data_IF_169255716185
#
_entry.id   IF_169255716185
#
_cell.length_a   1.000
_cell.length_b   1.000
_cell.length_c   1.000
_cell.angle_alpha   90.00
_cell.angle_beta   90.00
_cell.angle_gamma   90.00
#
_symmetry.space_group_name_H-M   'P 1'
#
loop_
_entity.id
_entity.type
_entity.pdbx_description
1 polymer ?
#
# COMPACT_ATOMS: atom_id res chain seq x y z
N UNK A 1 8.97 4.60 6.64
CA UNK A 1 8.48 3.39 6.12
C UNK A 1 9.34 3.31 5.03
N UNK A 2 9.44 1.52 4.44
CA UNK A 2 10.16 1.33 3.31
C UNK A 2 9.17 0.81 2.19
N UNK A 3 9.24 0.43 0.84
CA UNK A 3 8.58 -0.19 -0.20
C UNK A 3 9.49 -0.02 -1.89
N UNK A 4 8.50 -1.27 -2.33
CA UNK A 4 8.96 -1.18 -3.83
C UNK A 4 8.85 -0.13 -4.92
N UNK A 5 9.74 0.55 -5.71
CA UNK A 5 9.67 1.37 -6.42
C UNK A 5 9.00 1.29 -7.72
N UNK A 6 8.69 0.14 -7.77
CA UNK A 6 7.78 -0.69 -9.07
C UNK A 6 6.36 -0.34 -8.12
N UNK A 7 6.55 -0.65 -7.26
CA UNK A 7 4.66 -0.43 -7.18
C UNK A 7 4.40 0.63 -7.32
N UNK A 8 5.00 2.18 -7.15
CA UNK A 8 4.49 3.15 -7.87
C UNK A 8 3.80 2.95 -9.31
N UNK A 9 4.71 2.30 -10.09
CA UNK A 9 3.97 2.50 -11.46
C UNK A 9 2.49 1.75 -11.46
N UNK A 10 2.01 1.28 -10.69
CA UNK A 10 0.49 1.03 -10.32
C UNK A 10 -1.02 2.51 -10.51
N UNK A 11 0.25 3.37 -9.91
CA UNK A 11 -0.24 4.70 -9.71
C UNK A 11 0.37 5.36 -10.34
N UNK A 12 1.28 5.92 -11.21
CA UNK A 12 1.52 6.83 -12.22
C UNK A 12 2.46 5.90 -13.28
N UNK A 13 2.32 6.70 -14.20
CA UNK A 13 3.34 6.43 -15.49
C UNK A 13 4.61 7.43 -14.83
N UNK A 14 5.67 6.33 -13.90
CA UNK A 14 7.34 7.55 -14.32
C UNK A 14 8.08 7.23 -14.16
N UNK A 15 8.87 7.59 -15.39
CA UNK A 15 10.16 7.65 -16.17
C UNK A 15 10.84 8.36 -15.34
N UNK A 16 11.45 7.43 -14.14
CA UNK A 16 12.68 8.62 -13.18
C UNK A 16 13.38 7.68 -12.84
N UNK A 17 14.73 7.88 -12.57
CA UNK A 17 16.05 7.04 -12.22
C UNK A 17 15.34 6.57 -10.45
N UNK A 18 16.14 5.96 -9.85
CA UNK A 18 15.47 5.87 -8.52
C UNK A 18 15.88 7.29 -7.13
N UNK A 19 17.33 7.63 -7.96
CA UNK A 19 17.65 9.14 -7.15
C UNK A 19 16.98 10.17 -7.61
N UNK A 20 16.46 10.18 -9.05
CA UNK A 20 15.36 11.38 -9.12
C UNK A 20 14.11 11.33 -7.97
N UNK A 21 13.72 10.41 -8.03
CA UNK A 21 12.57 9.82 -7.22
C UNK A 21 12.69 10.35 -5.66
N UNK A 22 13.93 9.77 -5.23
CA UNK A 22 14.33 10.45 -3.90
C UNK A 22 14.77 11.60 -3.99
N UNK A 23 15.29 12.40 -4.79
CA UNK A 23 15.75 13.70 -4.20
C UNK A 23 14.24 14.47 -4.78
N UNK A 24 13.61 14.52 -5.65
CA UNK A 24 12.57 14.74 -5.52
C UNK A 24 10.97 14.52 -4.44
N UNK A 25 11.52 13.42 -3.91
CA UNK A 25 10.93 13.27 -2.34
C UNK A 25 11.77 14.13 -1.58
N UNK A 26 12.42 14.15 -1.14
CA UNK A 26 13.75 15.36 0.00
C UNK A 26 13.02 16.76 -0.57
N UNK A 27 12.72 16.97 -1.51
CA UNK A 27 12.69 18.49 -2.14
C UNK A 27 11.00 18.88 -1.88
N UNK A 28 10.11 18.03 -1.92
CA UNK A 28 9.03 17.84 -1.24
C UNK A 28 8.53 17.73 0.06
N UNK A 29 9.88 17.59 0.78
CA UNK A 29 10.19 17.58 2.79
C UNK A 29 9.60 16.25 2.95
N UNK A 30 9.81 15.36 2.01
CA UNK A 30 9.89 13.74 2.01
C UNK A 30 11.01 13.14 2.55
N UNK A 31 11.38 13.12 3.84
CA UNK A 31 12.56 12.48 4.13
C UNK A 31 12.74 11.43 3.55
N UNK A 32 13.86 11.00 2.75
CA UNK A 32 14.37 9.34 2.38
C UNK A 32 15.66 9.31 3.23
N UNK A 33 15.31 7.97 3.78
CA UNK A 33 16.40 7.43 4.76
C UNK A 33 17.66 7.27 3.65
N UNK A 34 17.20 6.37 3.02
CA UNK A 34 18.20 5.32 1.91
C UNK A 34 17.07 5.14 0.70
N UNK A 35 18.11 4.72 -0.28
CA UNK A 35 17.56 3.37 -1.10
C UNK A 35 18.35 2.38 -1.53
N UNK A 36 18.03 0.92 -1.78
CA UNK A 36 19.12 0.04 -3.13
C UNK A 36 18.17 -0.64 -3.49
N UNK A 37 19.18 -0.47 -4.74
CA UNK A 37 18.88 -1.86 -5.80
C UNK A 37 18.64 -3.29 -5.37
N UNK A 38 17.59 -3.92 -5.87
CA UNK A 38 17.49 -5.19 -6.08
C UNK A 38 16.85 -5.92 -7.11
N UNK A 39 17.07 -7.32 -6.76
CA UNK A 39 15.98 -7.80 -8.05
C UNK A 39 14.89 -8.67 -7.60
N UNK A 40 13.31 -7.85 -8.54
CA UNK A 40 12.37 -8.88 -8.23
C UNK A 40 12.42 -9.89 -8.96
N UNK A 41 11.89 -10.83 -8.72
CA UNK A 41 11.45 -12.28 -9.09
C UNK A 41 10.62 -11.80 -10.05
N UNK A 42 9.68 -10.85 -10.24
CA UNK A 42 8.67 -10.40 -10.77
C UNK A 42 9.17 -9.62 -12.11
N UNK A 43 9.82 -8.12 -11.86
CA UNK A 43 9.95 -7.21 -12.58
C UNK A 43 11.61 -7.61 -13.17
N UNK A 44 12.28 -8.67 -12.60
CA UNK A 44 13.76 -8.52 -12.42
C UNK A 44 14.90 -8.09 -12.25
N UNK A 45 14.14 -6.46 -11.81
CA UNK A 45 14.75 -5.53 -11.18
C UNK A 45 14.09 -4.45 -10.42
N UNK A 46 14.25 -3.88 -9.72
CA UNK A 46 13.60 -2.87 -8.58
C UNK A 46 14.29 -2.02 -7.70
N UNK A 47 13.65 -1.05 -7.07
CA UNK A 47 14.63 -0.68 -5.97
C UNK A 47 13.57 -0.28 -4.11
N UNK A 48 14.64 -0.73 -3.49
CA UNK A 48 13.50 -0.39 -2.31
C UNK A 48 13.90 1.30 -1.66
N UNK A 49 12.81 1.87 -1.83
CA UNK A 49 13.10 3.28 -1.27
C UNK A 49 12.57 3.38 0.35
N UNK A 50 13.35 3.80 1.65
CA UNK A 50 13.25 4.21 2.66
C UNK A 50 13.11 5.22 2.94
N UNK A 51 11.57 5.47 3.64
CA UNK A 51 11.41 7.20 4.17
C UNK A 51 11.44 7.27 5.46
N UNK A 52 11.57 8.67 5.97
CA UNK A 52 11.41 9.06 7.23
C UNK A 52 10.32 9.90 7.05
N UNK A 53 9.40 9.49 7.60
CA UNK A 53 7.48 10.46 7.29
C UNK A 53 7.73 11.16 8.47
N UNK A 54 7.59 12.27 8.63
CA UNK A 54 7.46 13.10 9.93
C UNK A 54 6.02 13.46 9.77
N UNK A 55 5.19 13.97 11.23
CA UNK A 55 3.90 13.82 11.64
C UNK A 55 3.06 14.34 10.54
N UNK A 56 3.97 15.58 9.96
CA UNK A 56 2.90 16.50 9.21
C UNK A 56 2.40 16.07 7.51
N UNK A 57 3.17 14.67 7.32
CA UNK A 57 3.23 14.15 5.90
C UNK A 57 2.53 12.73 6.33
N UNK A 58 1.60 12.91 6.92
CA UNK A 58 0.14 11.53 7.70
C UNK A 58 -0.12 10.88 6.31
N UNK A 59 -0.12 11.42 5.12
CA UNK A 59 -0.70 11.23 3.72
C UNK A 59 0.53 10.11 2.60
N UNK A 60 1.59 10.71 3.11
CA UNK A 60 2.51 9.84 2.67
C UNK A 60 2.95 8.79 3.34
N UNK A 61 2.35 7.79 4.10
CA UNK A 61 2.34 6.34 4.98
C UNK A 61 1.94 5.29 4.03
N UNK A 62 1.38 5.69 2.61
CA UNK A 62 1.26 4.77 1.92
C UNK A 62 1.63 5.04 0.83
N UNK A 63 1.44 3.87 -0.39
CA UNK A 63 2.14 3.98 -1.79
C UNK A 63 1.12 4.95 -2.64
N UNK A 64 0.17 5.32 -2.31
CA UNK A 64 -1.03 5.97 -2.99
C UNK A 64 -0.66 7.42 -2.64
N UNK A 65 -0.27 7.66 -1.39
CA UNK A 65 -0.01 8.81 -1.03
C UNK A 65 1.05 9.01 -1.68
N UNK A 66 2.72 8.65 -1.60
CA UNK A 66 4.00 8.92 -2.36
C UNK A 66 3.62 9.27 -3.58
N UNK A 67 3.37 8.08 -4.27
CA UNK A 67 2.37 8.53 -6.03
C UNK A 67 1.61 9.94 -6.49
N UNK A 68 0.46 10.18 -5.28
CA UNK A 68 0.48 11.54 -5.45
C UNK A 68 1.54 12.61 -5.38
N UNK A 69 1.73 12.49 -4.48
CA UNK A 69 3.31 13.19 -4.53
C UNK A 69 3.86 13.95 -5.35
N UNK A 70 4.47 12.46 -5.99
CA UNK A 70 5.31 12.25 -7.33
C UNK A 70 4.33 12.68 -8.69
N UNK A 71 3.03 12.61 -8.42
CA UNK A 71 2.15 12.65 -9.69
C UNK A 71 2.08 14.45 -9.84
N UNK A 72 2.11 14.80 -8.83
CA UNK A 72 1.78 16.34 -8.53
C UNK A 72 3.11 16.64 -9.28
N UNK A 73 4.32 16.51 -8.51
CA UNK A 73 5.70 17.31 -8.63
C UNK A 73 6.34 16.67 -10.49
N UNK A 74 5.59 15.99 -10.98
CA UNK A 74 6.03 15.72 -12.28
C UNK A 74 4.47 15.94 -13.63
N UNK A 75 3.92 16.50 -12.71
CA UNK A 75 2.47 16.87 -13.60
C UNK A 75 1.80 15.74 -14.50
N UNK A 76 1.79 14.63 -13.53
CA UNK A 76 1.19 13.23 -14.28
C UNK A 76 -0.31 12.79 -14.15
N UNK A 77 -1.13 12.10 -14.10
CA UNK A 77 -1.83 11.73 -14.28
C UNK A 77 -2.42 10.58 -13.07
N UNK A 78 -2.56 11.02 -11.79
CA UNK A 78 -2.44 9.93 -10.85
C UNK A 78 -4.00 8.51 -11.50
N UNK A 79 -3.64 7.23 -11.39
CA UNK A 79 -4.39 6.04 -11.67
C UNK A 79 -4.80 5.69 -10.43
N UNK A 80 -6.16 5.60 -9.77
CA UNK A 80 -6.83 5.19 -8.76
C UNK A 80 -7.04 3.44 -8.69
N UNK A 81 -6.95 3.15 -8.42
CA UNK A 81 -7.43 0.97 -7.98
C UNK A 81 -9.04 1.42 -8.67
N UNK A 82 -9.71 0.14 -9.52
CA UNK A 82 -10.94 -0.19 -10.13
C UNK A 82 -11.23 -0.51 -8.89
N UNK A 83 -12.26 -0.39 -7.74
CA UNK A 83 -13.01 -0.98 -6.96
C UNK A 83 -14.13 -1.06 -7.87
N UNK A 84 -14.36 -2.67 -7.54
CA UNK A 84 -15.72 -3.26 -8.30
C UNK A 84 -16.65 -3.44 -7.17
N UNK A 85 -18.14 -2.47 -7.68
CA UNK A 85 -18.95 -3.04 -6.21
C UNK A 85 -19.63 -4.09 -6.19
N UNK A 86 -19.15 -5.38 -5.19
CA UNK A 86 -19.58 -6.45 -5.15
C UNK A 86 -20.91 -6.86 -4.19
N UNK A 87 -21.85 -7.44 -4.71
CA UNK A 87 -23.08 -7.38 -4.41
C UNK A 87 -22.93 -8.39 -2.80
N UNK A 88 -24.20 -8.17 -1.52
CA UNK A 88 -23.83 -9.40 -0.63
C UNK A 88 -24.78 -10.67 -1.04
N UNK A 89 -24.04 -12.10 -0.98
CA UNK A 89 -24.64 -13.04 -1.20
C UNK A 89 -24.71 -13.79 -0.08
N UNK A 90 -25.19 -13.16 1.30
CA UNK A 90 -25.83 -13.39 1.95
C UNK A 90 -25.88 -12.17 3.16
N UNK A 91 -27.35 -12.03 4.24
CA UNK A 91 -27.31 -11.69 5.36
C UNK A 91 -26.33 -11.99 5.97
N UNK A 92 -25.61 -10.67 6.46
CA UNK A 92 -24.61 -10.51 7.56
C UNK A 92 -25.29 -10.69 8.92
N UNK A 93 -24.93 -10.90 10.04
CA UNK A 93 -26.31 -10.75 11.14
C UNK A 93 -25.27 -9.99 12.12
N UNK A 94 -23.90 -9.81 12.37
CA UNK A 94 -23.16 -8.87 12.87
C UNK A 94 -23.95 -7.16 13.02
N UNK A 95 -23.93 -7.26 13.99
CA UNK A 95 -24.70 -5.78 14.34
C UNK A 95 -23.38 -4.95 15.16
N UNK A 96 -23.08 -3.56 14.12
CA UNK A 96 -22.11 -2.93 14.91
C UNK A 96 -22.63 -1.41 15.33
N UNK A 97 -22.22 -0.99 16.52
CA UNK A 97 -22.75 0.19 16.73
C UNK A 97 -21.32 1.05 16.97
N UNK A 98 -21.14 2.46 16.30
CA UNK A 98 -20.23 3.43 16.28
C UNK A 98 -20.09 3.91 17.60
N UNK A 99 -18.86 4.41 18.35
CA UNK A 99 -19.21 5.48 19.13
C UNK A 99 -18.64 6.69 18.69
N UNK A 100 -18.87 7.70 19.99
CA UNK A 100 -18.14 9.46 19.15
C UNK A 100 -16.79 9.30 19.19
N UNK A 101 -15.93 8.61 19.58
CA UNK A 101 -14.52 8.79 19.11
C UNK A 101 -13.83 7.89 17.79
N UNK A 102 -14.80 6.50 17.26
CA UNK A 102 -14.52 5.99 16.39
C UNK A 102 -15.95 6.04 15.42
N UNK A 103 -16.77 7.34 15.08
CA UNK A 103 -18.11 7.68 14.49
C UNK A 103 -18.26 6.69 13.10
N UNK A 104 -17.55 6.12 12.82
CA UNK A 104 -17.96 5.51 11.27
C UNK A 104 -17.14 3.99 11.59
N UNK A 105 -17.79 3.18 10.98
CA UNK A 105 -17.14 1.55 11.08
C UNK A 105 -17.93 0.78 10.27
N UNK A 106 -17.03 0.74 8.99
CA UNK A 106 -17.02 0.00 8.29
C UNK A 106 -16.86 -1.84 7.85
N UNK A 107 -17.75 -2.95 8.31
CA UNK A 107 -17.59 -4.40 8.51
C UNK A 107 -18.44 -4.74 7.58
N UNK A 108 -17.66 -5.98 6.96
CA UNK A 108 -18.05 -7.26 6.02
C UNK A 108 -17.88 -8.06 6.26
N UNK A 109 -18.60 -9.43 6.74
CA UNK A 109 -18.00 -10.58 6.70
C UNK A 109 -17.74 -11.49 5.33
N UNK A 110 -16.48 -12.77 5.14
CA UNK A 110 -16.10 -13.11 4.37
C UNK A 110 -16.22 -14.32 4.24
N UNK A 111 -16.98 -16.05 3.86
CA UNK A 111 -17.20 -16.62 3.89
C UNK A 111 -16.31 -17.84 2.92
N UNK A 112 -16.23 -19.05 3.29
CA UNK A 112 -15.63 -20.28 2.37
C UNK A 112 -14.84 -19.81 2.17
N UNK A 113 -13.66 -19.04 2.84
CA UNK A 113 -11.83 -19.15 2.39
C UNK A 113 -11.37 -19.96 3.08
N UNK A 114 -10.06 -20.15 1.95
CA UNK A 114 -8.79 -21.11 2.71
C UNK A 114 -7.95 -20.29 3.07
N UNK A 115 -8.02 -20.58 4.70
CA UNK A 115 -6.55 -20.34 5.22
C UNK A 115 -5.54 -20.89 5.23
N UNK A 116 -5.20 -21.84 4.25
CA UNK A 116 -3.77 -22.42 3.66
C UNK A 116 -3.63 -21.92 2.22
N UNK A 117 -4.28 -21.15 1.89
CA UNK A 117 -3.51 -20.50 0.38
C UNK A 117 -2.72 -19.73 0.56
N UNK A 118 -2.47 -19.82 -0.40
CA UNK A 118 -0.53 -18.93 -0.85
C UNK A 118 -0.98 -17.47 -0.60
N UNK A 119 -0.16 -16.76 -0.44
CA UNK A 119 -0.14 -15.22 -0.63
C UNK A 119 0.19 -14.85 -2.18
N UNK A 120 -0.10 -14.30 -2.97
CA UNK A 120 -0.18 -13.82 -4.33
C UNK A 120 1.29 -13.55 -4.23
N UNK A 121 2.34 -13.74 -5.21
CA UNK A 121 3.52 -13.72 -5.18
C UNK A 121 3.88 -12.40 -5.32
N UNK A 122 3.44 -11.32 -6.39
CA UNK A 122 3.67 -9.78 -6.52
C UNK A 122 2.87 -9.03 -4.83
N UNK A 123 2.16 -9.80 -4.19
CA UNK A 123 1.57 -9.09 -2.80
C UNK A 123 2.64 -9.39 -1.72
N UNK A 124 2.99 -10.81 -2.03
CA UNK A 124 4.28 -11.35 -1.26
C UNK A 124 5.70 -10.61 -1.45
N UNK A 125 5.80 -10.29 -2.65
CA UNK A 125 7.41 -9.55 -2.56
C UNK A 125 6.53 -8.37 -2.18
N UNK A 126 5.93 -7.77 -2.18
CA UNK A 126 5.66 -6.40 -2.17
C UNK A 126 5.64 -6.53 -0.27
N UNK A 127 4.99 -6.90 0.21
CA UNK A 127 5.20 -6.64 1.42
C UNK A 127 6.65 -7.06 2.19
N UNK A 128 7.40 -8.26 1.74
CA UNK A 128 8.78 -8.38 2.29
C UNK A 128 9.47 -7.33 2.04
N UNK A 129 9.83 -6.90 0.50
CA UNK A 129 10.23 -5.74 0.00
C UNK A 129 9.85 -4.30 0.94
N UNK A 130 8.92 -3.99 1.92
CA UNK A 130 8.37 -3.57 2.78
C UNK A 130 8.38 -3.62 4.36
N UNK A 131 9.68 -4.24 4.17
CA UNK A 131 10.03 -5.46 5.81
C UNK A 131 8.75 -6.05 6.37
N UNK A 132 7.99 -6.26 5.89
CA UNK A 132 6.89 -6.96 6.65
C UNK A 132 6.86 -8.92 6.52
N UNK A 133 6.50 -9.24 7.11
CA UNK A 133 6.74 -10.47 7.32
C UNK A 133 5.37 -11.16 7.03
N UNK A 134 5.65 -12.26 6.09
CA UNK A 134 3.95 -13.09 5.86
C UNK A 134 4.01 -13.89 6.71
N UNK A 135 2.42 -13.90 7.02
CA UNK A 135 1.91 -14.68 8.37
C UNK A 135 1.07 -15.27 7.82
N UNK A 136 0.02 -15.44 7.32
CA UNK A 136 -1.25 -16.10 6.82
C UNK A 136 -2.27 -15.07 5.51
N UNK A 137 -2.85 -15.72 4.68
CA UNK A 137 -3.52 -14.47 3.69
C UNK A 137 -4.37 -13.50 3.89
N UNK A 138 -5.13 -13.77 5.02
CA UNK A 138 -5.57 -12.68 5.84
C UNK A 138 -4.78 -11.58 5.96
N UNK A 139 -3.92 -11.78 7.23
CA UNK A 139 -3.29 -10.92 7.88
C UNK A 139 -2.61 -9.87 6.43
N UNK A 140 -1.63 -10.78 5.49
CA UNK A 140 -0.65 -10.36 4.82
C UNK A 140 -2.16 -9.72 3.39
N UNK A 141 -3.27 -9.73 3.07
CA UNK A 141 -3.52 -8.62 2.37
C UNK A 141 -4.24 -7.36 3.18
N UNK A 142 -4.25 -7.77 4.52
CA UNK A 142 -4.79 -6.07 5.27
C UNK A 142 -3.37 -5.55 5.95
N UNK A 143 -2.55 -6.12 5.82
CA UNK A 143 -0.74 -5.23 5.69
C UNK A 143 -1.07 -4.73 4.39
N UNK A 144 -0.70 -4.95 3.19
CA UNK A 144 -0.91 -4.43 2.11
C UNK A 144 -1.46 -4.24 1.91
N UNK A 145 -3.07 -3.70 2.14
CA UNK A 145 -3.90 -2.47 1.66
C UNK A 145 -3.42 -1.51 2.63
N UNK A 146 -2.97 -1.80 3.98
CA UNK A 146 -2.76 -0.74 5.01
C UNK A 146 -1.22 -0.06 4.49
N UNK A 147 -0.31 -0.71 3.85
CA UNK A 147 0.69 -0.10 3.01
C UNK A 147 0.53 0.46 1.43
N UNK A 148 -0.15 -0.07 0.98
CA UNK A 148 -0.79 0.44 -0.61
C UNK A 148 -1.92 1.52 -0.14
N UNK A 149 -2.68 1.70 0.40
CA UNK A 149 -3.85 2.80 0.56
C UNK A 149 -3.81 3.73 2.09
N UNK A 150 -3.00 3.35 2.61
CA UNK A 150 -2.62 4.06 4.23
C UNK A 150 -4.32 3.57 4.98
N UNK A 151 -4.75 2.35 4.68
CA UNK A 151 -5.90 2.54 5.87
C UNK A 151 -5.65 1.26 5.83
N UNK A 152 -5.89 1.63 7.36
CA UNK A 152 -6.04 0.34 8.61
C UNK A 152 -7.12 -0.37 8.66
N UNK A 153 -7.11 -1.73 8.45
CA UNK A 153 -8.07 -3.03 8.39
C UNK A 153 -7.24 -4.40 9.20
N UNK A 154 -8.47 -4.43 10.03
CA UNK A 154 -8.33 -5.88 10.59
C UNK A 154 -9.24 -6.66 10.34
N UNK A 155 -9.26 -8.21 10.73
CA UNK A 155 -9.59 -9.50 10.56
C UNK A 155 -9.71 -10.05 11.32
N UNK A 156 -11.28 -10.34 12.42
CA UNK A 156 -11.51 -10.46 13.22
C UNK A 156 -11.84 -12.48 13.39
#
# INVERSE_FOLDING_TARGET
>A
MQFSKNWLKDFIDLDLSTEEICYQLTMAGIEVDNFENVKSAITGNDAIIKLDITPNRGDCFSILGVARELAILNNLKLKLPKIAKLKSTYQDTISVNACAEGPVYFGRTIKDFDMNAVTLPHIAERLTLSDQKLIDPVVDITNYIILELGQPLHAF
#
